data_IF_717959777668
#
_entry.id   IF_717959777668
#
_cell.length_a   1.000
_cell.length_b   1.000
_cell.length_c   1.000
_cell.angle_alpha   90.00
_cell.angle_beta   90.00
_cell.angle_gamma   90.00
#
_symmetry.space_group_name_H-M   'P 1'
#
loop_
_entity.id
_entity.type
_entity.pdbx_description
1 polymer ?
#
# COMPACT_ATOMS: atom_id res chain seq x y z
N UNK A 1 15.35 -3.88 27.91
CA UNK A 1 15.08 -2.48 27.39
C UNK A 1 15.53 -2.43 26.21
N UNK A 2 14.46 -1.97 25.18
CA UNK A 2 15.49 -1.55 23.87
C UNK A 2 15.34 -0.21 24.30
N UNK A 3 16.43 0.44 23.62
CA UNK A 3 16.42 2.15 23.81
C UNK A 3 16.01 2.79 22.66
N UNK A 4 15.46 3.90 22.98
CA UNK A 4 14.36 4.41 22.45
C UNK A 4 15.21 4.80 20.85
N UNK A 5 14.91 3.73 20.23
CA UNK A 5 15.95 4.06 18.67
C UNK A 5 15.42 5.42 17.93
N UNK A 6 15.29 6.25 18.22
CA UNK A 6 15.15 7.67 17.36
C UNK A 6 16.19 7.93 16.03
N UNK A 7 15.62 7.40 14.84
CA UNK A 7 16.31 8.30 13.87
C UNK A 7 15.28 9.12 13.18
N UNK A 8 15.65 10.72 13.45
CA UNK A 8 14.86 11.61 13.17
C UNK A 8 15.17 12.42 11.72
N UNK A 9 15.81 12.24 10.84
CA UNK A 9 16.19 12.33 9.53
C UNK A 9 16.02 10.88 9.10
N UNK A 10 15.27 10.07 9.34
CA UNK A 10 15.29 8.88 8.31
C UNK A 10 13.69 9.26 8.08
N UNK A 11 13.96 9.52 6.18
CA UNK A 11 12.72 9.83 5.65
C UNK A 11 12.18 8.88 4.62
N UNK A 12 12.74 7.95 4.23
CA UNK A 12 12.83 6.81 3.74
C UNK A 12 13.33 5.27 4.44
N UNK A 13 12.31 4.57 4.53
CA UNK A 13 12.63 3.35 5.03
C UNK A 13 12.05 1.74 4.24
N UNK A 14 12.86 1.31 4.10
CA UNK A 14 12.55 -0.60 3.54
C UNK A 14 12.44 -1.17 4.27
N UNK A 15 11.81 -2.09 4.90
CA UNK A 15 12.14 -3.39 5.61
C UNK A 15 11.29 -4.46 4.71
N UNK A 16 12.35 -5.71 4.60
CA UNK A 16 12.07 -6.61 3.59
C UNK A 16 12.12 -7.80 4.66
N UNK A 17 11.83 -9.47 4.95
CA UNK A 17 11.42 -10.11 5.25
C UNK A 17 11.78 -10.60 7.15
N UNK A 18 11.59 -9.40 7.97
CA UNK A 18 11.82 -9.15 8.89
C UNK A 18 11.06 -10.30 9.97
N UNK A 19 11.09 -10.09 11.19
CA UNK A 19 11.24 -10.83 12.14
C UNK A 19 9.72 -10.02 12.52
N UNK A 20 8.47 -11.23 13.66
CA UNK A 20 7.37 -10.49 14.39
C UNK A 20 7.52 -9.34 14.92
N UNK A 21 8.16 -9.38 15.80
CA UNK A 21 8.39 -8.34 16.52
C UNK A 21 8.94 -6.95 16.30
N UNK A 22 9.12 -6.70 15.00
CA UNK A 22 10.05 -5.24 14.56
C UNK A 22 8.88 -4.00 14.32
N UNK A 23 7.29 -4.44 14.28
CA UNK A 23 6.68 -3.63 13.93
C UNK A 23 6.68 -2.26 15.27
N UNK A 24 6.98 -3.33 16.45
CA UNK A 24 6.77 -2.83 17.91
C UNK A 24 7.97 -1.37 17.90
N UNK A 25 9.53 -2.22 17.28
CA UNK A 25 10.52 -1.00 16.98
C UNK A 25 10.38 0.38 16.26
N UNK A 26 9.08 -0.12 15.02
CA UNK A 26 9.53 1.03 14.28
C UNK A 26 8.57 2.09 14.30
N UNK A 27 7.71 1.54 15.31
CA UNK A 27 6.72 2.80 15.50
C UNK A 27 6.97 4.05 16.00
N UNK A 28 8.15 3.87 16.80
CA UNK A 28 9.14 5.44 17.15
C UNK A 28 9.86 6.27 15.96
N UNK A 29 10.09 4.89 14.79
CA UNK A 29 10.84 5.49 13.53
C UNK A 29 9.87 5.83 12.69
N UNK A 30 8.49 5.51 12.27
CA UNK A 30 7.95 5.92 10.97
C UNK A 30 7.32 7.09 11.50
N UNK A 31 7.61 7.73 12.42
CA UNK A 31 7.08 9.57 12.88
C UNK A 31 7.32 10.33 11.88
N UNK A 32 8.50 10.57 11.30
CA UNK A 32 9.18 11.22 10.62
C UNK A 32 9.19 10.63 8.97
N UNK A 33 8.91 9.55 8.42
CA UNK A 33 9.18 8.91 7.37
C UNK A 33 8.19 9.97 6.22
N UNK A 34 8.59 9.98 5.05
CA UNK A 34 7.93 10.68 4.51
C UNK A 34 7.51 9.05 2.91
N UNK A 35 8.34 8.02 2.88
CA UNK A 35 8.40 6.95 2.51
C UNK A 35 8.60 5.44 3.19
N UNK A 36 7.51 4.42 3.04
CA UNK A 36 7.58 3.38 3.79
C UNK A 36 7.32 2.58 3.00
N UNK A 37 8.61 1.08 2.57
CA UNK A 37 8.39 0.17 1.99
C UNK A 37 7.90 -1.17 2.54
N UNK A 38 7.40 -2.13 2.64
CA UNK A 38 7.15 -3.11 3.43
C UNK A 38 7.82 -4.59 2.08
N UNK A 39 8.49 -5.10 2.01
CA UNK A 39 8.69 -6.57 1.21
C UNK A 39 8.24 -8.06 1.79
N UNK A 40 7.78 -8.77 1.85
CA UNK A 40 7.74 -10.04 2.17
C UNK A 40 7.88 -10.41 3.57
N UNK A 41 7.16 -9.05 4.06
CA UNK A 41 7.32 -9.39 5.70
C UNK A 41 5.73 -10.28 6.32
N UNK A 42 5.71 -11.27 5.87
CA UNK A 42 4.73 -12.32 6.26
C UNK A 42 4.02 -12.59 7.59
N UNK A 43 5.49 -12.26 8.43
CA UNK A 43 5.40 -12.17 9.83
C UNK A 43 4.33 -11.03 10.20
N UNK A 44 4.36 -10.07 9.57
CA UNK A 44 3.48 -8.81 10.04
C UNK A 44 1.72 -9.07 9.86
N UNK A 45 1.13 -9.01 10.77
CA UNK A 45 -0.37 -8.85 10.65
C UNK A 45 -1.02 -7.50 10.15
N UNK A 46 -2.31 -7.50 9.46
CA UNK A 46 -2.52 -6.17 8.84
C UNK A 46 -3.02 -4.80 10.12
N UNK A 47 -3.25 -5.56 11.17
CA UNK A 47 -3.11 -4.48 12.61
C UNK A 47 -1.54 -4.38 12.55
N UNK A 48 -0.40 -4.66 12.44
CA UNK A 48 0.59 -4.09 12.72
C UNK A 48 1.03 -2.96 11.60
N UNK A 49 0.33 -3.41 10.13
CA UNK A 49 0.47 -2.39 9.29
C UNK A 49 -0.33 -1.43 9.48
N UNK A 50 -1.49 -1.56 10.07
CA UNK A 50 -2.12 -0.08 10.55
C UNK A 50 -1.82 0.76 11.79
N UNK A 51 -0.98 0.29 12.81
CA UNK A 51 -0.57 0.78 13.83
C UNK A 51 0.34 1.89 13.20
N UNK A 52 1.70 1.13 12.37
CA UNK A 52 2.74 1.76 11.86
C UNK A 52 2.54 2.93 11.23
N UNK A 53 1.19 2.79 10.18
CA UNK A 53 0.53 4.01 9.18
C UNK A 53 0.11 4.82 10.36
N UNK A 54 -0.78 4.23 11.22
CA UNK A 54 -1.19 5.73 12.23
C UNK A 54 -0.56 6.08 12.89
N UNK A 55 1.01 6.04 13.12
CA UNK A 55 2.24 6.66 13.89
C UNK A 55 2.86 7.49 12.72
N UNK A 56 2.22 7.66 11.55
CA UNK A 56 3.24 7.90 9.95
C UNK A 56 2.64 8.64 9.19
N UNK A 57 2.57 10.01 10.05
CA UNK A 57 1.43 11.29 9.94
C UNK A 57 1.89 11.80 8.67
N UNK A 58 3.20 11.91 8.71
CA UNK A 58 4.12 12.59 7.49
C UNK A 58 4.25 11.88 6.16
N UNK A 59 4.08 10.60 5.79
CA UNK A 59 3.81 9.41 4.99
C UNK A 59 3.10 9.73 3.89
N UNK A 60 4.37 10.24 2.74
CA UNK A 60 3.35 10.76 1.52
C UNK A 60 3.89 9.21 0.23
N UNK A 61 4.17 8.27 0.72
CA UNK A 61 4.49 6.86 -0.56
C UNK A 61 4.01 5.88 0.48
N UNK A 62 3.32 5.23 0.40
CA UNK A 62 3.21 3.36 0.91
C UNK A 62 3.15 2.59 -0.23
N UNK A 63 4.28 1.67 0.24
CA UNK A 63 4.19 0.61 -0.92
C UNK A 63 4.01 -0.95 -0.08
N UNK A 64 3.12 -1.71 -0.67
CA UNK A 64 3.20 -3.39 0.31
C UNK A 64 3.33 -4.24 -0.78
N UNK A 65 4.57 -5.02 -0.66
CA UNK A 65 5.12 -6.17 -1.82
C UNK A 65 5.48 -7.53 -1.03
N UNK A 66 4.36 -8.15 -1.47
CA UNK A 66 3.97 -9.81 -1.03
C UNK A 66 3.80 -10.18 -2.08
N UNK A 67 5.53 -10.39 -2.93
CA UNK A 67 5.57 -11.17 -4.16
C UNK A 67 5.84 -12.47 -3.86
N UNK A 68 6.69 -13.28 -2.41
CA UNK A 68 7.16 -14.46 -1.98
C UNK A 68 6.16 -15.00 -0.95
N UNK A 69 5.86 -15.67 -1.10
CA UNK A 69 4.88 -16.86 0.06
C UNK A 69 4.40 -17.83 -0.27
N UNK A 70 4.25 -18.69 0.87
CA UNK A 70 3.37 -20.11 0.66
C UNK A 70 1.87 -19.75 0.59
N UNK A 71 0.73 -19.39 0.16
CA UNK A 71 -0.55 -19.79 0.48
C UNK A 71 -0.69 -19.00 1.71
N UNK A 72 -0.58 -17.61 2.05
CA UNK A 72 -0.95 -16.81 2.81
C UNK A 72 -1.92 -15.95 2.83
N UNK A 73 -2.91 -15.18 3.18
CA UNK A 73 -4.15 -14.33 2.55
C UNK A 73 -2.89 -13.10 2.91
N UNK A 74 -3.23 -12.06 1.98
CA UNK A 74 -2.60 -10.92 1.61
C UNK A 74 -2.70 -10.30 3.07
N UNK A 75 -1.84 -8.81 3.15
CA UNK A 75 -1.72 -8.36 4.32
C UNK A 75 -2.48 -7.39 3.47
N UNK A 76 -3.10 -6.77 2.30
CA UNK A 76 -4.06 -5.94 1.70
C UNK A 76 -5.51 -6.86 2.01
N UNK A 77 -5.74 -6.23 3.62
CA UNK A 77 -6.85 -6.61 3.70
C UNK A 77 -7.88 -5.30 3.62
N UNK A 78 -9.07 -6.29 3.54
CA UNK A 78 -10.43 -4.98 3.53
C UNK A 78 -10.15 -3.71 4.80
N UNK A 79 -10.01 -4.74 5.96
CA UNK A 79 -10.23 -3.31 6.65
C UNK A 79 -8.52 -2.19 6.63
N UNK A 80 -7.51 -2.59 6.25
CA UNK A 80 -6.41 -1.77 5.82
C UNK A 80 -7.16 -1.07 4.52
N UNK A 81 -7.51 -1.66 3.31
CA UNK A 81 -8.07 -0.61 2.44
C UNK A 81 -9.40 -0.20 2.85
N UNK A 82 -10.27 -0.06 3.49
CA UNK A 82 -11.35 0.76 4.11
C UNK A 82 -10.55 1.61 4.97
N UNK A 83 -9.30 1.92 5.72
CA UNK A 83 -8.75 2.67 6.27
C UNK A 83 -8.25 3.57 5.57
N UNK A 84 -7.56 3.08 4.26
CA UNK A 84 -7.11 3.91 3.85
C UNK A 84 -8.17 4.42 2.83
N UNK A 85 -9.10 4.37 2.64
CA UNK A 85 -10.29 5.20 2.12
C UNK A 85 -10.62 6.21 2.86
N UNK A 86 -10.09 6.32 3.98
CA UNK A 86 -10.20 7.39 4.83
C UNK A 86 -9.71 8.74 4.65
N UNK A 87 -10.19 9.85 4.10
CA UNK A 87 -9.33 11.02 3.58
C UNK A 87 -8.86 11.75 4.60
N UNK A 88 -9.38 11.84 5.97
CA UNK A 88 -8.55 12.17 7.15
C UNK A 88 -7.40 11.35 7.79
N UNK A 89 -7.64 10.30 7.10
CA UNK A 89 -6.53 9.04 7.50
C UNK A 89 -4.65 9.62 6.40
N UNK A 90 -3.45 9.85 7.02
CA UNK A 90 -2.25 9.80 6.10
C UNK A 90 -3.14 11.21 5.35
N UNK A 91 -2.96 12.15 5.65
CA UNK A 91 -3.88 12.99 4.60
C UNK A 91 -2.32 13.43 3.61
N UNK A 92 -1.08 13.09 4.04
CA UNK A 92 -0.08 13.54 3.09
C UNK A 92 0.14 12.31 2.24
N UNK A 93 -0.73 11.75 1.75
CA UNK A 93 -0.53 10.40 1.29
C UNK A 93 -0.81 10.97 -0.40
N UNK A 94 0.32 10.53 -1.24
CA UNK A 94 0.08 10.70 -2.71
C UNK A 94 0.15 9.29 -3.26
N UNK A 95 0.97 8.19 -3.15
CA UNK A 95 0.98 7.47 -3.89
C UNK A 95 0.90 5.74 -2.84
N UNK A 96 0.36 5.03 -3.63
CA UNK A 96 0.39 4.13 -3.01
C UNK A 96 0.93 2.78 -4.04
N UNK A 97 1.51 1.56 -3.50
CA UNK A 97 1.54 0.48 -4.60
C UNK A 97 1.37 -0.84 -3.64
N UNK A 98 0.76 -1.55 -4.31
CA UNK A 98 0.26 -2.84 -3.76
C UNK A 98 1.02 -3.80 -5.12
N UNK A 99 2.33 -5.10 -4.84
CA UNK A 99 2.85 -6.03 -5.82
C UNK A 99 2.46 -6.86 -4.52
N UNK A 100 1.11 -7.63 -5.12
CA UNK A 100 0.82 -9.20 -4.24
C UNK A 100 0.69 -10.35 -4.86
N UNK A 101 0.99 -11.70 -4.52
CA UNK A 101 0.90 -12.69 -4.65
C UNK A 101 -0.44 -13.66 -4.62
N UNK A 102 -1.38 -13.10 -3.42
CA UNK A 102 -2.54 -13.30 -2.70
C UNK A 102 -3.89 -12.85 -3.73
N UNK A 103 -4.87 -13.21 -3.13
CA UNK A 103 -6.19 -12.17 -3.38
C UNK A 103 -6.51 -11.29 -3.24
N UNK A 104 -6.73 -10.12 -3.47
CA UNK A 104 -6.81 -8.34 -3.11
C UNK A 104 -8.86 -8.55 -2.93
N UNK A 105 -9.28 -8.16 -2.39
CA UNK A 105 -10.91 -7.87 -2.20
C UNK A 105 -10.84 -6.31 -3.07
N UNK A 106 -11.19 -6.80 -4.62
CA UNK A 106 -11.41 -6.07 -5.68
C UNK A 106 -12.41 -4.75 -5.55
N UNK A 107 -13.09 -5.30 -4.49
CA UNK A 107 -14.34 -3.81 -4.78
C UNK A 107 -13.97 -3.01 -3.03
N UNK A 108 -13.25 -3.45 -2.26
CA UNK A 108 -12.72 -2.70 -1.39
C UNK A 108 -11.11 -1.82 -1.76
N UNK A 109 -10.44 -2.46 -2.79
CA UNK A 109 -9.56 -1.81 -3.59
C UNK A 109 -10.18 -0.15 -4.28
N UNK A 110 -11.00 -0.63 -4.92
CA UNK A 110 -12.30 0.69 -5.95
C UNK A 110 -12.79 1.49 -4.97
N UNK A 111 -13.37 1.15 -4.11
CA UNK A 111 -13.59 2.03 -3.12
C UNK A 111 -12.89 2.58 -2.31
N UNK A 112 -11.30 2.25 -2.02
CA UNK A 112 -10.44 2.67 -1.49
C UNK A 112 -9.70 4.09 -2.57
N UNK A 113 -9.67 3.58 -3.54
CA UNK A 113 -8.81 4.64 -4.82
C UNK A 113 -9.99 5.66 -5.14
N UNK A 114 -11.21 5.67 -5.27
CA UNK A 114 -12.79 6.60 -5.37
C UNK A 114 -12.22 7.26 -4.34
N UNK A 115 -12.19 6.44 -3.06
CA UNK A 115 -12.38 7.44 -1.95
C UNK A 115 -11.02 8.51 -1.70
N UNK A 116 -9.85 8.25 -2.25
CA UNK A 116 -8.68 9.34 -2.31
C UNK A 116 -8.50 9.91 -3.89
N UNK A 117 -9.35 9.68 -4.03
CA UNK A 117 -9.14 10.39 -6.00
C UNK A 117 -9.15 11.97 -5.71
N UNK A 118 -9.32 12.77 -5.08
CA UNK A 118 -8.73 13.87 -4.24
C UNK A 118 -7.52 14.29 -4.19
N UNK A 119 -7.06 13.39 -3.74
CA UNK A 119 -5.35 13.15 -2.56
C UNK A 119 -4.11 11.94 -3.35
N UNK A 120 -5.20 10.89 -3.43
CA UNK A 120 -3.71 10.56 -4.35
C UNK A 120 -3.11 10.87 -5.76
N UNK A 121 -2.12 10.99 -6.11
CA UNK A 121 -1.49 11.38 -7.40
C UNK A 121 -1.38 10.13 -8.40
N UNK A 122 -0.77 9.02 -7.27
CA UNK A 122 -0.52 7.95 -8.29
C UNK A 122 -1.19 6.05 -7.45
N UNK A 123 -1.83 5.33 -8.28
CA UNK A 123 -1.58 4.49 -7.85
C UNK A 123 -1.57 3.20 -8.33
N UNK A 124 -0.50 1.91 -8.08
CA UNK A 124 0.27 0.85 -8.69
C UNK A 124 -0.37 -0.28 -7.69
N UNK A 125 -1.18 -1.06 -8.86
CA UNK A 125 -2.01 -2.40 -8.36
C UNK A 125 -0.66 -3.69 -8.98
N UNK A 126 -0.08 -4.33 -8.70
CA UNK A 126 0.49 -5.55 -9.40
C UNK A 126 -0.14 -6.95 -8.35
N UNK A 127 -0.79 -7.78 -9.74
CA UNK A 127 -1.09 -8.99 -8.95
C UNK A 127 -0.37 -10.46 -9.75
N UNK A 128 1.20 -10.87 -8.59
CA UNK A 128 1.51 -11.97 -9.45
C UNK A 128 0.43 -13.08 -9.96
N UNK A 129 1.06 -13.57 -11.16
CA UNK A 129 0.19 -14.27 -12.07
C UNK A 129 -1.04 -14.73 -11.84
N UNK A 130 -1.55 -13.19 -11.85
CA UNK A 130 -3.09 -13.17 -11.91
C UNK A 130 -3.61 -11.44 -12.37
N UNK A 131 -4.41 -11.27 -12.64
CA UNK A 131 -5.11 -9.99 -13.22
C UNK A 131 -6.39 -9.72 -12.27
N UNK A 132 -6.73 -8.27 -12.09
CA UNK A 132 -8.35 -7.93 -11.46
C UNK A 132 -8.91 -9.00 -12.87
N UNK A 133 -9.91 -8.62 -12.19
CA UNK A 133 -11.87 -9.14 -12.70
C UNK A 133 -11.98 -7.71 -13.90
N UNK A 134 -12.24 -8.18 -15.16
CA UNK A 134 -12.66 -7.10 -16.29
C UNK A 134 -13.75 -6.08 -15.10
N UNK A 135 -14.57 -6.20 -14.51
CA UNK A 135 -15.21 -4.91 -14.20
C UNK A 135 -14.59 -4.16 -13.24
N UNK A 136 -14.04 -4.78 -12.15
CA UNK A 136 -13.04 -4.05 -11.53
C UNK A 136 -12.13 -2.99 -12.47
N UNK A 137 -11.81 -3.14 -13.27
CA UNK A 137 -11.32 -2.65 -14.67
C UNK A 137 -11.62 -1.89 -15.43
N UNK A 138 -12.82 -2.21 -15.41
CA UNK A 138 -13.95 -1.03 -16.04
C UNK A 138 -14.74 -0.06 -15.01
N UNK A 139 -14.50 -0.41 -13.77
CA UNK A 139 -15.02 0.53 -12.85
C UNK A 139 -13.78 1.47 -12.18
N UNK A 140 -12.60 1.22 -12.43
CA UNK A 140 -11.06 1.98 -12.08
C UNK A 140 -11.49 2.61 -13.41
N UNK A 141 -11.49 2.43 -14.86
CA UNK A 141 -11.61 3.07 -15.79
C UNK A 141 -12.66 3.93 -15.55
N UNK A 142 -13.52 4.38 -15.12
CA UNK A 142 -14.69 5.20 -15.14
C UNK A 142 -14.15 6.05 -13.80
N UNK A 143 -13.51 5.97 -13.56
CA UNK A 143 -13.26 6.94 -12.51
C UNK A 143 -12.21 8.92 -13.20
N UNK A 144 -12.79 8.70 -13.83
CA UNK A 144 -12.13 10.14 -14.98
C UNK A 144 -11.14 11.00 -14.43
N UNK A 145 -10.92 11.13 -13.33
CA UNK A 145 -10.32 11.84 -12.32
C UNK A 145 -8.74 10.98 -12.54
N UNK A 146 -8.27 9.64 -12.79
CA UNK A 146 -7.29 9.13 -13.10
C UNK A 146 -7.06 8.22 -14.47
N UNK A 147 -6.03 8.59 -15.28
CA UNK A 147 -5.75 7.45 -16.09
C UNK A 147 -5.14 6.70 -16.22
N UNK A 148 -5.98 5.07 -16.30
CA UNK A 148 -5.27 4.10 -16.57
C UNK A 148 -4.23 3.60 -17.61
N UNK A 149 -3.26 3.21 -17.19
CA UNK A 149 -2.41 2.55 -18.51
C UNK A 149 -2.37 0.93 -18.21
N UNK A 150 -2.65 0.76 -19.32
CA UNK A 150 -3.18 -0.87 -19.27
C UNK A 150 -2.47 -2.04 -18.63
N UNK A 151 -2.79 -3.04 -17.95
CA UNK A 151 -2.13 -4.08 -17.57
C UNK A 151 -0.79 -4.35 -18.51
N UNK A 152 0.03 -4.08 -18.08
CA UNK A 152 1.63 -4.33 -18.40
C UNK A 152 2.08 -5.70 -17.62
N UNK A 153 2.50 -6.35 -18.20
CA UNK A 153 3.15 -7.90 -17.12
C UNK A 153 4.44 -7.30 -17.53
N UNK A 154 5.07 -7.20 -16.06
CA UNK A 154 6.19 -7.13 -15.31
C UNK A 154 6.53 -8.63 -14.86
N UNK A 155 7.67 -9.01 -15.46
CA UNK A 155 7.91 -10.65 -15.36
C UNK A 155 6.55 -11.46 -15.13
N UNK A 156 6.61 -11.91 -14.05
CA UNK A 156 5.50 -12.33 -13.55
C UNK A 156 3.96 -11.97 -12.95
N UNK A 157 4.54 -10.79 -12.99
CA UNK A 157 3.24 -9.60 -12.06
C UNK A 157 2.46 -8.93 -13.25
N UNK A 158 1.09 -9.12 -13.41
CA UNK A 158 0.21 -7.68 -14.38
C UNK A 158 0.10 -6.73 -13.41
N UNK A 159 0.46 -5.92 -13.82
CA UNK A 159 0.19 -4.39 -12.90
C UNK A 159 -0.81 -3.16 -13.84
N UNK A 160 -1.38 -2.38 -12.91
CA UNK A 160 -2.05 -1.18 -13.42
C UNK A 160 -1.95 -0.28 -12.71
N UNK A 161 -1.38 0.83 -13.46
CA UNK A 161 -0.32 2.39 -12.90
C UNK A 161 -2.04 2.78 -13.11
N UNK A 162 -2.82 3.98 -11.70
CA UNK A 162 -3.40 4.57 -11.99
C UNK A 162 -2.66 5.84 -11.82
N UNK A 163 -2.41 7.04 -12.69
CA UNK A 163 -2.01 8.49 -12.60
C UNK A 163 -3.34 9.46 -12.63
N UNK A 164 -2.81 10.35 -11.71
CA UNK A 164 -4.16 11.22 -11.71
C UNK A 164 -3.67 12.85 -12.61
N UNK A 165 -5.20 12.82 -13.45
CA UNK A 165 -4.86 13.88 -14.11
C UNK A 165 -4.12 15.14 -13.15
N UNK A 166 -3.10 15.76 -13.71
CA UNK A 166 -3.27 17.44 -12.73
C UNK A 166 -3.75 18.02 -13.93
N UNK A 167 -4.99 18.70 -13.75
CA UNK A 167 -5.67 19.90 -14.40
C UNK A 167 -5.22 21.21 -13.76
#
# INVERSE_FOLDING_TARGET
MLEDISLPNLQVLRVEKSSPDLPEVLVPIVSNLTTLTLVDNWSFWDTDILKMLENAPGLQSFALHETYGKKRPSRVSAALLHRLAQETFLTKLQTITFVVIATINEESLVRMIAGRAGTLKEIEVGLVRRTLMEATLLSLADLTVFRMEYPFRQRDTNTILLTRHLS
#
